data_IF_826083417561
#
_entry.id   IF_826083417561
#
_cell.length_a   1.000
_cell.length_b   1.000
_cell.length_c   1.000
_cell.angle_alpha   90.00
_cell.angle_beta   90.00
_cell.angle_gamma   90.00
#
_symmetry.space_group_name_H-M   'P 1'
#
loop_
_entity.id
_entity.type
_entity.pdbx_description
1 polymer ?
#
# COMPACT_ATOMS: atom_id res chain seq x y z
N UNK A 1 18.17 -12.71 -36.62
CA UNK A 1 17.61 -11.88 -36.85
C UNK A 1 16.52 -11.66 -35.69
N UNK A 2 16.35 -10.44 -34.93
CA UNK A 2 15.90 -10.30 -34.25
C UNK A 2 14.41 -9.59 -34.14
N UNK A 3 13.54 -10.65 -34.38
CA UNK A 3 11.76 -10.35 -33.98
C UNK A 3 11.56 -9.34 -33.21
N UNK A 4 11.61 -7.96 -33.71
CA UNK A 4 10.85 -7.02 -32.91
C UNK A 4 9.91 -7.05 -32.45
N UNK A 5 9.25 -7.59 -31.46
CA UNK A 5 7.82 -7.95 -30.91
C UNK A 5 7.08 -6.50 -30.40
N UNK A 6 6.81 -6.08 -31.42
CA UNK A 6 5.84 -4.57 -31.12
C UNK A 6 4.48 -4.98 -30.58
N UNK A 7 4.35 -4.42 -29.48
CA UNK A 7 2.70 -4.24 -29.10
C UNK A 7 1.63 -3.84 -30.55
N UNK A 8 0.60 -4.65 -30.01
CA UNK A 8 -0.20 -4.15 -30.86
C UNK A 8 -1.75 -3.68 -30.73
N UNK A 9 -1.41 -3.42 -28.98
CA UNK A 9 -2.33 -3.01 -28.05
C UNK A 9 -2.08 -1.34 -27.82
N UNK A 10 -2.97 -0.36 -28.34
CA UNK A 10 -2.68 1.23 -27.70
C UNK A 10 -2.21 1.28 -26.14
N UNK A 11 -1.56 1.88 -26.08
CA UNK A 11 -0.84 1.83 -24.27
C UNK A 11 -2.19 2.88 -23.59
N UNK A 12 -2.46 2.67 -22.69
CA UNK A 12 -3.05 3.64 -22.02
C UNK A 12 -2.27 4.00 -20.77
N UNK A 13 -2.03 5.36 -20.94
CA UNK A 13 -1.42 6.15 -20.23
C UNK A 13 -0.47 7.45 -20.60
N UNK A 14 0.29 8.19 -19.81
CA UNK A 14 1.26 9.13 -20.51
C UNK A 14 2.39 8.36 -21.21
N UNK A 15 2.40 8.29 -22.72
CA UNK A 15 3.45 7.79 -23.72
C UNK A 15 5.14 8.30 -23.06
N UNK A 16 5.06 9.88 -22.10
CA UNK A 16 6.38 10.02 -21.58
C UNK A 16 7.06 9.35 -20.62
N UNK A 17 6.12 8.75 -19.87
CA UNK A 17 6.65 7.60 -19.27
C UNK A 17 7.15 6.53 -19.79
N UNK A 18 7.05 5.88 -20.84
CA UNK A 18 7.42 4.83 -21.34
C UNK A 18 9.09 4.93 -21.47
N UNK A 19 9.51 3.78 -21.49
CA UNK A 19 10.86 3.81 -21.54
C UNK A 19 11.52 3.93 -23.27
N UNK A 20 12.29 4.38 -23.97
CA UNK A 20 12.72 4.80 -25.11
C UNK A 20 12.40 3.37 -25.90
N UNK A 21 12.25 3.69 -26.77
CA UNK A 21 11.73 2.82 -28.22
C UNK A 21 12.51 1.55 -27.92
N UNK A 22 13.80 1.74 -27.65
CA UNK A 22 14.91 0.86 -27.12
C UNK A 22 14.95 -0.28 -26.23
N UNK A 23 14.61 0.10 -25.60
CA UNK A 23 14.54 -0.22 -23.69
C UNK A 23 13.76 -1.62 -23.99
N UNK A 24 15.03 -2.61 -23.86
CA UNK A 24 14.60 -4.21 -23.83
C UNK A 24 13.83 -4.71 -22.55
N UNK A 25 12.90 -4.98 -22.85
CA UNK A 25 12.62 -6.23 -21.86
C UNK A 25 13.34 -7.27 -21.87
N UNK A 26 13.97 -7.47 -21.05
CA UNK A 26 14.72 -8.41 -20.93
C UNK A 26 14.42 -9.83 -21.84
N UNK A 27 15.35 -9.89 -22.70
CA UNK A 27 15.00 -11.30 -23.80
C UNK A 27 14.78 -12.49 -23.22
N UNK A 28 13.33 -12.68 -23.44
CA UNK A 28 12.20 -14.42 -22.67
C UNK A 28 11.53 -14.02 -21.23
N UNK A 29 11.79 -11.95 -21.08
CA UNK A 29 11.38 -11.77 -19.43
C UNK A 29 9.42 -12.06 -20.42
N UNK A 30 8.91 -12.57 -19.31
CA UNK A 30 7.31 -12.60 -19.42
C UNK A 30 6.49 -11.45 -18.57
N UNK A 31 7.36 -10.90 -18.22
CA UNK A 31 6.49 -9.95 -16.62
C UNK A 31 7.82 -8.90 -17.07
N UNK A 32 7.58 -7.47 -16.95
CA UNK A 32 8.46 -6.04 -16.02
C UNK A 32 6.90 -5.18 -15.42
N UNK A 33 7.48 -5.04 -13.94
CA UNK A 33 6.71 -4.45 -13.69
C UNK A 33 7.72 -2.99 -12.86
N UNK A 34 7.60 -2.27 -13.16
CA UNK A 34 8.14 -1.16 -12.60
C UNK A 34 7.14 -0.03 -11.54
N UNK A 35 7.34 -0.58 -10.32
CA UNK A 35 6.28 -0.15 -9.31
C UNK A 35 6.38 1.25 -9.17
N UNK A 36 7.69 1.75 -9.40
CA UNK A 36 8.06 3.29 -9.00
C UNK A 36 7.72 4.62 -9.99
N UNK A 37 7.70 3.98 -11.40
CA UNK A 37 7.23 4.60 -12.46
C UNK A 37 5.70 4.64 -12.95
N UNK A 38 5.19 3.59 -12.30
CA UNK A 38 3.64 2.81 -12.94
C UNK A 38 3.57 2.18 -14.22
N UNK A 39 4.36 1.44 -14.58
CA UNK A 39 4.61 1.23 -15.77
C UNK A 39 5.02 -0.43 -15.97
N UNK A 40 3.98 -0.92 -16.68
CA UNK A 40 3.86 -2.57 -16.63
C UNK A 40 3.63 -3.07 -17.86
N UNK A 41 4.16 -4.19 -18.48
CA UNK A 41 4.50 -4.71 -19.32
C UNK A 41 4.55 -6.30 -19.38
N UNK A 42 3.58 -7.00 -19.85
CA UNK A 42 3.05 -8.55 -20.03
C UNK A 42 3.10 -9.08 -21.00
N UNK A 43 3.61 -10.02 -21.40
CA UNK A 43 3.98 -10.69 -22.75
C UNK A 43 3.11 -12.34 -22.49
N UNK A 44 2.09 -12.44 -23.49
CA UNK A 44 1.39 -13.51 -23.75
C UNK A 44 2.46 -14.52 -23.70
N UNK A 45 2.37 -15.39 -22.89
CA UNK A 45 3.59 -16.71 -23.68
C UNK A 45 3.02 -17.93 -24.69
N UNK A 46 1.85 -17.27 -24.88
CA UNK A 46 1.23 -18.43 -26.05
C UNK A 46 1.66 -17.64 -28.08
N UNK A 47 1.36 -16.54 -27.42
CA UNK A 47 1.68 -15.41 -28.62
C UNK A 47 2.37 -14.43 -28.98
N UNK A 48 2.88 -14.28 -28.13
CA UNK A 48 4.64 -13.95 -28.01
C UNK A 48 3.73 -12.21 -27.91
N UNK A 49 2.51 -11.84 -27.88
CA UNK A 49 2.08 -10.23 -27.47
C UNK A 49 2.51 -9.56 -26.81
N UNK A 50 2.96 -8.43 -26.52
CA UNK A 50 3.01 -7.41 -25.82
C UNK A 50 2.24 -6.79 -25.35
N UNK A 51 1.47 -6.68 -23.95
CA UNK A 51 0.62 -5.47 -23.50
C UNK A 51 1.32 -4.77 -22.35
N UNK A 52 1.08 -3.54 -22.74
CA UNK A 52 1.17 -2.41 -21.80
C UNK A 52 0.33 -1.57 -20.81
N UNK A 53 0.84 -0.95 -20.24
CA UNK A 53 -0.45 -0.29 -19.18
C UNK A 53 0.48 0.40 -18.31
N UNK A 54 -0.50 1.48 -17.62
CA UNK A 54 0.32 2.20 -16.30
C UNK A 54 -0.81 1.71 -15.00
N UNK A 55 -1.70 0.81 -15.29
CA UNK A 55 -2.56 -0.02 -14.36
C UNK A 55 -2.43 -1.13 -13.98
N UNK A 56 -1.71 -0.92 -12.84
CA UNK A 56 -1.32 -3.10 -12.66
C UNK A 56 -2.38 -3.70 -12.54
N UNK A 57 -3.40 -3.25 -12.43
CA UNK A 57 -4.49 -4.08 -12.09
C UNK A 57 -5.06 -4.39 -13.74
N UNK A 58 -4.48 -3.86 -14.74
CA UNK A 58 -4.91 -4.23 -15.97
C UNK A 58 -3.82 -5.42 -16.69
N UNK A 59 -2.92 -5.98 -16.11
CA UNK A 59 -1.99 -7.18 -16.28
C UNK A 59 -2.19 -7.94 -14.79
N UNK A 60 -2.65 -7.77 -14.23
CA UNK A 60 -2.59 -8.37 -12.72
C UNK A 60 -3.76 -8.69 -12.41
N UNK A 61 -4.04 -9.84 -11.53
CA UNK A 61 -5.18 -9.74 -10.79
C UNK A 61 -4.73 -9.03 -8.93
N UNK A 62 -5.45 -8.63 -7.99
CA UNK A 62 -5.21 -8.65 -6.69
C UNK A 62 -6.30 -8.73 -6.08
N UNK A 63 -5.69 -9.42 -4.74
CA UNK A 63 -6.47 -10.43 -3.88
C UNK A 63 -6.19 -9.81 -2.47
N UNK A 64 -6.89 -9.01 -1.54
CA UNK A 64 -6.79 -8.56 -0.80
C UNK A 64 -8.17 -8.45 0.42
N UNK A 65 -7.86 -9.35 1.70
CA UNK A 65 -9.79 -9.58 1.67
C UNK A 65 -10.19 -8.37 2.87
N UNK A 66 -9.13 -7.37 2.79
CA UNK A 66 -9.32 -6.17 4.02
C UNK A 66 -8.93 -4.44 3.22
N UNK A 67 -9.70 -3.41 3.71
CA UNK A 67 -8.93 -2.53 2.95
C UNK A 67 -7.71 -2.23 3.51
N UNK A 68 -6.95 -1.14 2.89
CA UNK A 68 -5.35 -0.25 3.91
C UNK A 68 -5.44 0.72 3.42
N UNK A 69 -5.00 1.58 4.26
CA UNK A 69 -4.99 3.00 4.45
C UNK A 69 -3.31 3.24 4.03
N UNK A 70 -3.20 4.51 2.60
CA UNK A 70 -2.05 4.60 2.15
C UNK A 70 -1.85 6.14 2.11
N UNK A 71 -0.58 6.23 2.15
CA UNK A 71 -0.78 7.81 1.40
C UNK A 71 -0.91 7.80 -0.23
N UNK A 72 -2.08 8.35 -0.61
CA UNK A 72 -2.59 8.55 -1.96
C UNK A 72 -1.40 10.00 -2.54
N UNK A 73 -2.12 9.38 -4.26
CA UNK A 73 -1.33 11.21 -4.94
C UNK A 73 -1.59 12.20 -4.66
N UNK A 74 -2.24 12.89 -3.87
CA UNK A 74 -2.27 13.86 -3.08
C UNK A 74 -1.42 13.91 -2.08
N UNK A 75 -1.04 12.91 -1.27
CA UNK A 75 0.36 13.19 -0.46
C UNK A 75 -0.81 12.85 0.96
N UNK A 76 -2.23 12.81 1.22
CA UNK A 76 -2.75 12.61 2.21
C UNK A 76 -3.34 11.43 2.29
N UNK A 77 -3.56 11.08 3.44
CA UNK A 77 -4.25 9.38 3.81
C UNK A 77 -5.41 9.04 3.30
N UNK A 78 -5.58 7.64 2.38
CA UNK A 78 -6.85 7.74 1.55
C UNK A 78 -6.71 5.81 2.04
N UNK A 79 -8.14 5.43 1.85
CA UNK A 79 -8.66 3.80 2.39
C UNK A 79 -8.66 3.31 1.06
N UNK A 80 -7.73 2.30 0.70
CA UNK A 80 -7.65 1.46 -0.31
C UNK A 80 -8.64 0.19 -0.17
N UNK A 81 -9.59 0.18 -1.33
CA UNK A 81 -10.51 -0.72 -1.37
C UNK A 81 -9.95 -2.38 -1.37
N UNK A 82 -11.02 -3.23 -0.44
CA UNK A 82 -10.43 -4.86 -0.59
C UNK A 82 -10.01 -5.08 -2.01
N UNK A 83 -9.11 -6.01 -2.66
CA UNK A 83 -8.56 -6.39 -4.12
C UNK A 83 -8.20 -5.60 -4.94
N UNK A 84 -7.66 -4.25 -4.73
CA UNK A 84 -7.17 -3.11 -5.00
C UNK A 84 -5.61 -2.70 -4.88
N UNK A 85 -4.95 -2.69 -5.79
CA UNK A 85 -3.90 -2.50 -5.15
C UNK A 85 -3.51 -1.00 -4.48
N UNK A 86 -3.03 -1.20 -3.41
CA UNK A 86 -2.27 -0.48 -2.69
C UNK A 86 -1.59 0.39 -3.03
N UNK A 87 -1.36 1.88 -3.90
CA UNK A 87 0.15 2.18 -4.21
C UNK A 87 0.07 3.23 -3.82
N UNK A 88 1.45 3.44 -3.31
CA UNK A 88 1.77 4.18 -1.46
C UNK A 88 2.57 5.75 -3.07
N UNK A 89 2.41 7.11 -2.11
CA UNK A 89 3.25 8.01 -2.45
C UNK A 89 4.07 8.75 -1.57
N UNK A 90 5.04 9.49 -1.69
CA UNK A 90 5.64 10.02 -0.74
C UNK A 90 4.78 11.33 -0.25
N UNK A 91 4.43 11.45 1.07
CA UNK A 91 3.15 12.69 1.45
C UNK A 91 3.87 14.00 1.53
N UNK A 92 5.00 14.13 0.81
CA UNK A 92 5.80 15.89 0.20
C UNK A 92 6.04 15.68 -0.75
N UNK A 93 6.38 14.73 -1.57
CA UNK A 93 6.92 15.19 -2.92
C UNK A 93 6.05 14.29 -3.87
N UNK A 94 5.19 14.23 -3.41
CA UNK A 94 4.24 13.44 -4.28
C UNK A 94 4.26 12.36 -4.99
N UNK A 95 5.84 11.78 -4.78
CA UNK A 95 6.04 10.72 -5.83
C UNK A 95 5.87 9.45 -5.33
N UNK A 96 5.48 8.92 -6.46
CA UNK A 96 5.16 7.11 -6.69
C UNK A 96 6.35 6.31 -5.70
N UNK A 97 5.98 5.76 -4.94
CA UNK A 97 7.09 4.87 -4.30
C UNK A 97 7.05 3.54 -4.62
N UNK A 98 5.75 3.15 -4.98
CA UNK A 98 5.18 1.43 -5.23
C UNK A 98 4.64 1.46 -4.86
N UNK A 99 3.93 -0.06 -5.22
CA UNK A 99 2.57 -1.05 -4.72
C UNK A 99 3.35 -1.76 -3.24
N UNK A 100 2.63 -1.55 -2.20
CA UNK A 100 2.75 -1.96 -0.96
C UNK A 100 1.78 -3.33 -1.11
N UNK A 101 3.17 -4.32 -0.85
CA UNK A 101 2.56 -5.92 -0.06
C UNK A 101 2.75 -6.10 0.84
N UNK A 102 2.15 -5.78 2.11
CA UNK A 102 2.07 -6.12 3.32
C UNK A 102 1.74 -7.28 4.10
N UNK A 103 2.03 -8.36 4.60
CA UNK A 103 1.15 -9.15 5.49
C UNK A 103 -0.21 -8.67 6.41
N UNK A 104 -1.04 -9.04 6.70
CA UNK A 104 -2.38 -8.34 7.77
C UNK A 104 -1.30 -8.17 9.12
N UNK A 105 -1.21 -6.89 9.85
CA UNK A 105 -0.99 -7.25 11.27
C UNK A 105 -1.79 -6.90 11.91
N UNK A 106 -2.20 -7.77 12.83
CA UNK A 106 -3.27 -7.72 14.20
C UNK A 106 -2.90 -6.76 14.97
N UNK A 107 -2.98 -5.86 15.69
CA UNK A 107 -2.84 -5.34 17.30
C UNK A 107 -3.16 -6.37 18.05
N UNK A 108 -2.14 -6.75 18.35
CA UNK A 108 -2.16 -7.77 19.68
C UNK A 108 -2.50 -7.65 21.41
N UNK A 109 -2.21 -6.18 21.13
CA UNK A 109 -2.75 -5.61 22.24
C UNK A 109 -4.20 -5.08 22.41
N UNK A 110 -5.12 -6.65 23.01
CA UNK A 110 -6.34 -6.19 23.16
C UNK A 110 -6.80 -4.68 24.14
N UNK A 111 -7.32 -3.71 24.26
CA UNK A 111 -7.74 -2.53 24.50
C UNK A 111 -6.82 -1.68 24.86
N UNK A 112 -5.84 -1.44 23.83
CA UNK A 112 -4.73 -1.17 23.37
C UNK A 112 -4.72 0.77 24.05
N UNK A 113 -5.77 1.19 24.04
CA UNK A 113 -6.48 2.51 24.79
C UNK A 113 -6.80 2.76 26.06
N UNK A 114 -7.96 1.37 26.40
CA UNK A 114 -8.23 1.44 27.63
C UNK A 114 -7.64 0.16 28.31
N UNK A 115 -6.43 1.06 29.08
CA UNK A 115 -5.64 0.52 30.55
C UNK A 115 -6.48 0.18 31.63
N UNK A 116 -7.55 0.81 31.55
CA UNK A 116 -9.44 0.06 32.65
C UNK A 116 -8.99 -1.30 32.95
N UNK A 117 -9.38 -2.30 31.63
CA UNK A 117 -9.95 -3.27 31.84
C UNK A 117 -9.04 -4.64 32.84
N UNK A 118 -10.23 -5.31 32.88
CA UNK A 118 -9.76 -6.61 33.61
C UNK A 118 -8.71 -7.90 33.08
N UNK A 119 -8.59 -7.79 31.68
CA UNK A 119 -7.12 -8.08 30.73
C UNK A 119 -5.93 -7.14 31.43
N UNK A 120 -5.54 -6.41 31.18
CA UNK A 120 -4.45 -5.99 32.00
C UNK A 120 -4.15 -5.95 33.72
N UNK A 121 -3.21 -6.77 33.85
CA UNK A 121 -2.62 -6.87 35.25
C UNK A 121 -2.09 -5.45 35.86
N UNK A 122 -2.74 -5.00 36.98
CA UNK A 122 -2.11 -4.03 37.58
C UNK A 122 -1.85 -3.44 38.59
N UNK A 123 -0.06 -3.84 38.61
CA UNK A 123 0.45 -3.70 39.57
C UNK A 123 1.35 -2.42 39.89
N UNK A 124 1.75 -2.01 41.21
CA UNK A 124 2.45 -0.83 41.27
C UNK A 124 2.15 0.22 40.32
N UNK A 125 0.78 0.15 39.76
CA UNK A 125 0.20 1.16 39.22
C UNK A 125 -1.34 1.63 40.06
N UNK A 126 -1.94 2.81 39.68
CA UNK A 126 -3.12 3.39 39.75
C UNK A 126 -3.81 3.88 38.25
N UNK A 127 -4.87 3.40 37.94
CA UNK A 127 -5.35 3.84 36.70
C UNK A 127 -6.83 4.10 36.22
N UNK A 128 -6.43 5.76 35.93
CA UNK A 128 -7.98 6.33 35.98
C UNK A 128 -7.99 7.21 34.70
N UNK A 129 -9.70 5.98 34.63
CA UNK A 129 -10.09 6.67 33.28
C UNK A 129 -10.79 7.89 32.94
N UNK A 130 -10.82 8.81 31.83
CA UNK A 130 -11.45 9.87 31.08
C UNK A 130 -10.55 10.65 32.21
N UNK A 131 -9.64 10.68 32.22
CA UNK A 131 -8.69 11.88 32.85
C UNK A 131 -8.15 13.03 32.18
N UNK A 132 -8.25 12.71 30.77
CA UNK A 132 -7.92 14.10 29.83
C UNK A 132 -8.41 13.82 28.74
N UNK A 133 -8.48 14.96 27.54
CA UNK A 133 -8.76 15.19 26.52
C UNK A 133 -7.81 14.14 25.04
N UNK A 134 -7.64 13.43 24.51
CA UNK A 134 -7.00 12.30 23.80
C UNK A 134 -6.72 13.16 22.61
N UNK A 135 -5.85 12.39 21.48
CA UNK A 135 -6.01 13.38 20.23
C UNK A 135 -6.75 13.18 19.61
N UNK A 136 -7.70 12.51 19.37
CA UNK A 136 -8.97 12.77 19.32
C UNK A 136 -9.92 13.74 19.36
N UNK A 137 -10.09 14.55 20.38
CA UNK A 137 -10.58 15.62 20.57
C UNK A 137 -11.74 15.06 21.50
N UNK A 138 -11.61 13.91 22.15
CA UNK A 138 -12.56 13.54 23.01
C UNK A 138 -11.77 13.59 24.65
N UNK A 139 -12.57 13.38 25.76
CA UNK A 139 -12.09 13.33 26.97
C UNK A 139 -12.57 11.47 27.08
N UNK A 140 -11.39 11.20 26.81
CA UNK A 140 -11.11 9.69 27.00
C UNK A 140 -9.69 9.01 27.31
N UNK A 141 -8.44 9.92 27.36
CA UNK A 141 -7.71 9.31 28.05
C UNK A 141 -7.46 9.05 29.20
N UNK A 142 -6.74 7.77 29.00
CA UNK A 142 -6.17 7.37 30.74
C UNK A 142 -5.12 7.78 31.15
N UNK A 143 -4.95 7.89 32.38
CA UNK A 143 -3.81 8.29 33.25
C UNK A 143 -3.25 7.05 34.34
N UNK A 144 -2.11 6.80 33.64
CA UNK A 144 -1.68 5.78 34.88
C UNK A 144 -0.62 6.23 35.89
N UNK A 145 -0.45 6.14 36.83
CA UNK A 145 0.19 6.47 37.74
C UNK A 145 1.08 5.63 38.95
N UNK A 146 2.19 5.96 39.04
CA UNK A 146 2.70 5.21 40.47
C UNK A 146 1.47 4.90 41.55
N UNK A 147 1.56 3.68 41.96
CA UNK A 147 0.81 2.67 43.30
C UNK A 147 1.38 3.11 44.38
N UNK A 148 0.51 3.63 45.13
CA UNK A 148 1.01 3.40 46.60
C UNK A 148 1.15 1.97 46.74
N UNK A 149 2.08 1.51 46.81
CA UNK A 149 2.10 0.33 47.71
C UNK A 149 2.70 0.32 49.55
#
# INVERSE_FOLDING_TARGET
MALELKSNSEYKGDPSQLPGANAPMPDNASLYLDFKNGLYLARNITTGKLFRSTLISEITSFARASQKTVVGPYGILQTVANNEPAVVYDPVTRKRRGVTLHNSTSNKAIYSEDFTQTAWAKTGVTVTAVAAVSPDGNTSATLVTEGTS
#
